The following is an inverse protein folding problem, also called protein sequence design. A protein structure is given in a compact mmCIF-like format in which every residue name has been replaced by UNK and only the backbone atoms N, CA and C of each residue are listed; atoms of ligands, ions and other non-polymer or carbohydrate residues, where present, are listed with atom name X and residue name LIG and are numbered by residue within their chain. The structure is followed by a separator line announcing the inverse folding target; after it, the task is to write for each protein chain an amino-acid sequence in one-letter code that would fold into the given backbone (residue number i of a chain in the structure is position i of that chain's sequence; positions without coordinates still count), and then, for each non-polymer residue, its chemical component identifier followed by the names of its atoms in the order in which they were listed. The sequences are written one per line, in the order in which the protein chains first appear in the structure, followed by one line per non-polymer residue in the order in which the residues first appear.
data_IF_964427490521
#
_entry.id   IF_964427490521
#
_cell.length_a   1.000
_cell.length_b   1.000
_cell.length_c   1.000
_cell.angle_alpha   90.00
_cell.angle_beta   90.00
_cell.angle_gamma   90.00
#
_symmetry.space_group_name_H-M   'P 1'
#
loop_
_entity.id
_entity.type
_entity.pdbx_description
1 polymer ?
#
# COMPACT_ATOMS: atom_id res chain seq x y z
N UNK A 1 -24.89 -5.91 -24.58
CA UNK A 1 -24.49 -4.80 -24.02
C UNK A 1 -23.13 -4.50 -24.25
N UNK A 2 -22.72 -3.42 -24.96
CA UNK A 2 -21.40 -2.80 -25.19
C UNK A 2 -20.84 -2.12 -24.04
N UNK A 3 -20.09 -2.66 -23.13
CA UNK A 3 -19.58 -1.38 -22.43
C UNK A 3 -18.72 -0.59 -23.13
N UNK A 4 -18.61 0.93 -22.75
CA UNK A 4 -17.75 1.54 -23.46
C UNK A 4 -16.29 1.38 -22.94
N UNK A 5 -15.55 0.65 -23.40
CA UNK A 5 -14.18 1.09 -23.49
C UNK A 5 -13.65 2.21 -23.31
N UNK A 6 -13.47 3.06 -22.72
CA UNK A 6 -12.58 4.41 -22.17
C UNK A 6 -11.17 4.07 -22.74
N UNK A 7 -10.68 4.76 -24.01
CA UNK A 7 -9.61 5.19 -24.54
C UNK A 7 -9.02 6.23 -23.65
N UNK A 8 -8.53 5.91 -22.44
CA UNK A 8 -7.23 7.33 -22.40
C UNK A 8 -5.84 7.63 -23.09
N UNK A 9 -6.07 8.62 -23.71
CA UNK A 9 -4.88 9.17 -24.32
C UNK A 9 -3.91 9.65 -23.15
N UNK A 10 -2.75 9.01 -23.40
CA UNK A 10 -1.40 9.50 -22.22
C UNK A 10 -0.38 10.46 -22.86
N UNK A 11 -0.27 11.11 -22.80
CA UNK A 11 0.69 12.20 -23.68
C UNK A 11 2.08 11.78 -23.27
N UNK A 12 3.20 11.40 -24.03
CA UNK A 12 3.96 10.46 -24.03
C UNK A 12 5.25 11.37 -23.31
N UNK A 13 6.31 11.38 -22.66
CA UNK A 13 7.03 12.33 -21.71
C UNK A 13 8.64 12.49 -23.00
N UNK A 14 8.46 11.66 -24.10
CA UNK A 14 9.41 11.90 -25.19
C UNK A 14 8.69 11.13 -26.76
N UNK A 15 7.10 11.82 -26.92
CA UNK A 15 6.92 11.41 -28.40
C UNK A 15 5.30 11.55 -28.19
N UNK A 16 5.33 10.62 -29.39
CA UNK A 16 3.58 10.90 -30.00
C UNK A 16 2.99 10.16 -29.26
N UNK A 17 1.72 10.79 -28.82
CA UNK A 17 0.78 10.07 -27.44
C UNK A 17 -0.60 8.64 -28.01
N UNK A 18 0.37 8.11 -27.03
CA UNK A 18 0.05 6.82 -27.46
C UNK A 18 -1.58 6.42 -26.69
N UNK A 19 -2.08 5.64 -27.02
CA UNK A 19 -3.62 4.95 -26.59
C UNK A 19 -3.55 3.84 -25.83
N UNK A 20 -3.33 3.99 -24.29
CA UNK A 20 -3.42 3.25 -23.52
C UNK A 20 -4.41 2.42 -23.18
N UNK A 21 -4.92 1.00 -23.44
CA UNK A 21 -6.14 0.48 -23.38
C UNK A 21 -6.13 -0.44 -21.97
N UNK A 22 -7.25 0.09 -21.24
CA UNK A 22 -7.79 0.28 -19.57
C UNK A 22 -7.75 -1.36 -19.74
N UNK A 23 -7.02 -2.60 -20.04
CA UNK A 23 -7.32 -3.86 -20.34
C UNK A 23 -6.88 -4.00 -18.70
N UNK A 24 -8.01 -4.75 -17.85
CA UNK A 24 -8.11 -5.13 -16.68
C UNK A 24 -6.94 -4.61 -15.83
N UNK A 25 -7.26 -3.82 -14.70
CA UNK A 25 -6.90 -3.67 -13.42
C UNK A 25 -6.70 -5.06 -12.70
N UNK A 26 -5.85 -5.97 -12.68
CA UNK A 26 -4.85 -6.85 -11.97
C UNK A 26 -4.81 -5.88 -10.70
N UNK A 27 -4.81 -6.92 -9.64
CA UNK A 27 -4.34 -6.72 -8.40
C UNK A 27 -2.73 -6.19 -8.62
N UNK A 28 -2.54 -4.77 -7.79
CA UNK A 28 -1.64 -3.95 -7.94
C UNK A 28 -0.28 -4.76 -7.92
N UNK A 29 0.50 -4.75 -9.12
CA UNK A 29 1.40 -5.24 -9.55
C UNK A 29 2.70 -4.32 -9.05
N UNK A 30 3.06 -4.91 -7.61
CA UNK A 30 4.19 -3.90 -6.80
C UNK A 30 5.09 -3.73 -7.58
N UNK A 31 5.78 -2.55 -8.10
CA UNK A 31 6.57 -2.13 -9.16
C UNK A 31 8.04 -1.51 -8.31
N UNK A 32 7.50 -2.05 -6.72
CA UNK A 32 9.10 -1.28 -5.89
C UNK A 32 9.65 -1.86 -5.95
N UNK A 33 11.03 -1.55 -6.39
CA UNK A 33 12.53 -2.60 -6.97
C UNK A 33 12.76 -2.76 -5.27
N UNK A 34 12.43 -1.89 -4.13
CA UNK A 34 13.37 -1.92 -2.79
C UNK A 34 12.18 -2.94 -2.01
N UNK A 35 11.40 -2.80 -2.48
CA UNK A 35 10.34 -3.96 -1.66
C UNK A 35 10.53 -5.32 -2.09
N UNK A 36 10.46 -5.79 -3.74
CA UNK A 36 10.76 -6.62 -4.04
C UNK A 36 12.10 -7.43 -3.54
N UNK A 37 13.13 -6.31 -3.41
CA UNK A 37 14.76 -6.57 -2.36
C UNK A 37 14.20 -7.13 -1.23
N UNK A 38 13.38 -6.68 -0.18
CA UNK A 38 12.85 -6.83 1.37
C UNK A 38 12.68 -8.14 1.12
N UNK A 39 11.00 -8.36 0.39
CA UNK A 39 10.55 -9.93 0.20
C UNK A 39 11.54 -10.83 -0.04
N UNK A 40 12.77 -10.71 -1.20
CA UNK A 40 13.69 -11.75 -1.39
C UNK A 40 14.22 -12.15 -0.33
N UNK A 41 14.84 -10.79 0.21
CA UNK A 41 15.93 -10.89 1.64
C UNK A 41 15.23 -11.76 2.58
N UNK A 42 13.70 -11.56 2.95
CA UNK A 42 13.04 -12.20 3.76
C UNK A 42 12.99 -13.94 3.73
N UNK A 43 12.57 -13.90 2.12
CA UNK A 43 12.71 -15.35 1.92
C UNK A 43 13.50 -15.90 2.31
N UNK A 44 14.79 -15.55 1.92
CA UNK A 44 16.38 -16.22 1.79
C UNK A 44 16.63 -17.34 3.33
N UNK A 45 15.75 -15.89 4.24
CA UNK A 45 16.30 -16.00 5.75
C UNK A 45 15.64 -14.93 6.50
N UNK A 46 14.38 -15.02 7.33
CA UNK A 46 13.94 -16.89 7.42
C UNK A 46 13.15 -17.47 6.72
N UNK A 47 12.53 -17.27 5.66
CA UNK A 47 12.01 -18.07 4.50
C UNK A 47 10.42 -17.60 4.22
N UNK A 48 9.95 -18.28 3.36
CA UNK A 48 8.56 -18.08 3.20
C UNK A 48 7.84 -19.67 3.47
N UNK A 49 6.44 -19.77 3.28
CA UNK A 49 6.01 -21.01 3.38
C UNK A 49 4.25 -20.81 2.74
N UNK A 50 3.72 -21.79 1.67
CA UNK A 50 2.47 -21.29 1.16
C UNK A 50 1.97 -22.73 1.60
N UNK A 51 0.67 -22.38 2.47
CA UNK A 51 -0.03 -23.20 2.69
C UNK A 51 -1.05 -23.90 1.11
N UNK A 52 -1.06 -24.97 0.67
CA UNK A 52 -1.14 -25.34 -0.74
C UNK A 52 -3.10 -25.01 -0.74
N UNK A 53 -3.68 -25.42 0.44
CA UNK A 53 -5.50 -25.52 0.10
C UNK A 53 -6.05 -24.01 0.62
N UNK A 54 -5.45 -23.46 0.78
CA UNK A 54 -5.84 -22.00 1.14
C UNK A 54 -5.21 -20.73 0.84
N UNK A 55 -3.84 -21.55 0.08
CA UNK A 55 -3.29 -19.83 -0.40
C UNK A 55 -2.47 -19.12 0.73
N UNK A 56 -2.56 -19.44 1.33
CA UNK A 56 -1.60 -18.18 2.49
C UNK A 56 -0.79 -18.31 2.34
N UNK A 57 0.16 -17.27 2.44
CA UNK A 57 1.24 -17.06 2.66
C UNK A 57 1.90 -16.96 4.42
N UNK A 58 3.02 -17.84 4.82
CA UNK A 58 3.16 -17.74 6.43
C UNK A 58 5.19 -17.14 6.08
N UNK A 59 5.32 -16.92 7.15
CA UNK A 59 6.82 -16.92 7.17
C UNK A 59 7.20 -17.63 8.55
N UNK A 60 8.21 -18.16 8.23
CA UNK A 60 9.01 -19.26 9.05
C UNK A 60 9.64 -18.30 10.24
N UNK A 61 9.43 -18.73 11.05
CA UNK A 61 9.81 -18.64 12.30
C UNK A 61 11.01 -19.07 12.44
N UNK A 62 12.73 -17.90 12.65
CA UNK A 62 13.83 -18.04 12.96
C UNK A 62 14.09 -18.94 14.09
N UNK A 63 13.52 -18.42 15.30
CA UNK A 63 13.48 -19.50 16.27
C UNK A 63 13.17 -20.99 16.71
N UNK A 64 12.31 -20.83 15.76
CA UNK A 64 11.34 -22.27 15.89
C UNK A 64 11.09 -22.78 14.78
N UNK A 65 11.98 -24.37 14.56
CA UNK A 65 11.89 -24.70 13.50
C UNK A 65 10.64 -25.46 12.93
N UNK A 66 10.01 -25.17 12.42
CA UNK A 66 8.94 -26.35 11.82
C UNK A 66 7.46 -25.17 12.75
N UNK A 67 7.76 -24.16 13.24
CA UNK A 67 6.34 -22.97 13.65
C UNK A 67 6.59 -21.67 12.39
N UNK A 68 5.54 -21.57 12.04
CA UNK A 68 5.57 -20.26 10.93
C UNK A 68 4.31 -19.16 11.78
N UNK A 69 4.70 -18.08 11.22
CA UNK A 69 3.52 -17.23 11.80
C UNK A 69 2.96 -16.72 10.21
N UNK A 70 1.60 -15.97 10.57
CA UNK A 70 0.64 -15.22 9.11
C UNK A 70 1.86 -14.26 8.99
N UNK A 71 2.02 -14.28 7.84
CA UNK A 71 2.52 -12.55 7.26
C UNK A 71 1.64 -11.86 6.97
N UNK A 72 2.10 -10.50 7.09
CA UNK A 72 0.89 -9.44 6.76
C UNK A 72 0.43 -9.31 5.55
N UNK A 73 -0.69 -9.52 5.17
CA UNK A 73 -1.00 -9.00 4.11
C UNK A 73 -0.34 -8.96 2.53
N UNK A 74 -0.20 -7.48 2.98
CA UNK A 74 0.80 -7.15 1.69
C UNK A 74 1.98 -8.17 1.19
N UNK A 75 2.70 -8.53 2.55
CA UNK A 75 3.26 -8.90 1.64
C UNK A 75 3.41 -10.55 1.18
N UNK A 76 2.51 -11.12 1.87
CA UNK A 76 1.18 -12.18 1.17
C UNK A 76 0.89 -11.91 -0.45
N UNK A 77 0.43 -11.38 -0.59
CA UNK A 77 -0.08 -10.39 -1.84
C UNK A 77 1.12 -10.29 -2.72
N UNK A 78 2.50 -9.42 -1.85
CA UNK A 78 3.68 -9.77 -3.15
C UNK A 78 4.58 -10.67 -3.43
N UNK A 79 4.24 -11.72 -2.37
CA UNK A 79 4.75 -13.44 -2.80
C UNK A 79 3.81 -13.66 -3.49
N UNK A 80 2.42 -13.90 -3.41
CA UNK A 80 1.50 -14.67 -4.54
C UNK A 80 2.04 -14.09 -6.00
N UNK A 81 2.31 -12.68 -6.14
CA UNK A 81 2.59 -11.78 -7.54
C UNK A 81 3.82 -12.01 -8.16
N UNK A 82 5.56 -12.33 -7.37
CA UNK A 82 6.51 -12.71 -7.61
C UNK A 82 6.26 -14.28 -8.21
N UNK A 83 5.04 -14.94 -7.23
CA UNK A 83 5.21 -16.58 -7.61
C UNK A 83 4.21 -16.31 -9.42
N UNK A 84 3.54 -15.94 -9.74
CA UNK A 84 2.69 -15.67 -10.73
C UNK A 84 3.88 -15.26 -11.62
N UNK A 85 4.47 -14.23 -11.77
CA UNK A 85 5.93 -13.59 -12.56
C UNK A 85 6.69 -14.61 -12.59
N UNK A 86 7.21 -15.92 -11.59
CA UNK A 86 8.65 -16.46 -11.81
C UNK A 86 9.29 -16.20 -11.36
N UNK A 87 8.97 -15.22 -10.56
CA UNK A 87 10.94 -14.22 -9.72
C UNK A 87 10.58 -15.09 -8.24
N UNK A 88 9.74 -16.25 -8.01
CA UNK A 88 9.84 -17.48 -7.02
C UNK A 88 9.34 -18.33 -7.93
N UNK A 89 9.56 -19.59 -6.96
CA UNK A 89 9.29 -20.84 -7.29
C UNK A 89 8.86 -21.21 -5.83
N UNK A 90 8.10 -22.65 -6.07
CA UNK A 90 7.34 -23.23 -4.85
C UNK A 90 8.87 -24.35 -5.01
N UNK A 91 8.90 -24.66 -3.71
CA UNK A 91 9.66 -25.42 -3.44
C UNK A 91 8.98 -27.17 -2.69
N UNK A 92 9.76 -27.63 -1.62
CA UNK A 92 9.68 -28.52 -1.55
C UNK A 92 8.57 -28.92 -0.31
N UNK A 93 8.01 -29.60 0.21
CA UNK A 93 6.91 -30.17 1.42
C UNK A 93 7.22 -30.15 2.20
N UNK A 94 6.73 -29.13 3.48
CA UNK A 94 6.88 -29.45 4.62
C UNK A 94 5.51 -29.34 5.62
N UNK A 95 5.97 -29.98 6.93
CA UNK A 95 4.90 -29.90 7.61
C UNK A 95 4.97 -29.13 8.63
N UNK A 96 3.89 -28.06 8.78
CA UNK A 96 4.21 -27.04 9.92
C UNK A 96 2.79 -26.36 10.47
N UNK A 97 3.51 -25.89 11.96
CA UNK A 97 2.48 -25.61 12.89
C UNK A 97 2.22 -23.85 12.80
N UNK A 98 1.13 -23.71 12.62
CA UNK A 98 0.57 -22.29 12.84
C UNK A 98 -0.40 -21.65 13.45
N UNK A 99 -1.16 -21.15 14.68
CA UNK A 99 -1.57 -20.71 15.18
C UNK A 99 -2.59 -22.05 15.79
N UNK A 100 -1.93 -23.36 16.21
CA UNK A 100 -2.67 -24.21 16.77
C UNK A 100 -3.15 -25.05 15.88
N UNK A 101 -2.76 -24.64 14.44
CA UNK A 101 -3.39 -25.52 13.20
C UNK A 101 -2.23 -26.23 12.54
N UNK A 102 -2.15 -27.50 12.31
CA UNK A 102 -0.94 -28.42 11.53
C UNK A 102 -1.54 -28.43 10.45
N UNK A 103 -0.62 -28.32 9.05
CA UNK A 103 -0.66 -29.13 7.98
C UNK A 103 0.50 -29.10 7.03
N UNK A 104 0.36 -29.57 5.50
CA UNK A 104 1.54 -29.09 4.45
C UNK A 104 1.43 -28.11 3.93
N UNK A 105 2.48 -27.50 3.70
CA UNK A 105 3.02 -26.31 3.23
C UNK A 105 4.40 -26.14 2.16
N UNK A 106 4.27 -25.51 1.55
CA UNK A 106 5.13 -25.49 0.52
C UNK A 106 6.86 -24.66 0.67
N UNK A 107 7.75 -24.70 0.85
CA UNK A 107 8.81 -23.82 0.99
C UNK A 107 8.60 -22.63 -0.70
N UNK A 108 8.95 -21.30 -0.11
CA UNK A 108 9.41 -20.39 -1.29
C UNK A 108 10.63 -20.36 -1.72
N UNK A 109 11.32 -20.66 -2.67
CA UNK A 109 12.36 -21.07 -3.13
C UNK A 109 12.98 -19.48 -3.95
N UNK A 110 14.19 -19.04 -3.76
CA UNK A 110 14.28 -18.33 -4.59
C UNK A 110 15.36 -18.37 -5.78
N UNK A 111 14.94 -18.70 -7.09
CA UNK A 111 15.59 -18.87 -8.19
C UNK A 111 17.08 -18.11 -8.28
N UNK A 112 18.21 -18.23 -8.80
CA UNK A 112 19.39 -17.58 -9.17
C UNK A 112 19.29 -16.12 -9.54
N UNK A 113 18.75 -16.49 -10.30
CA UNK A 113 18.38 -15.22 -11.50
C UNK A 113 17.61 -14.04 -10.96
N UNK A 114 16.93 -14.38 -9.76
CA UNK A 114 16.11 -13.12 -8.80
C UNK A 114 16.83 -13.08 -7.64
N UNK A 115 17.77 -13.62 -7.44
CA UNK A 115 18.57 -13.19 -6.57
C UNK A 115 19.93 -12.32 -7.66
N UNK A 116 20.65 -12.63 -8.22
CA UNK A 116 21.32 -11.61 -9.21
C UNK A 116 20.57 -10.65 -9.65
N UNK A 117 19.24 -10.41 -9.64
CA UNK A 117 18.63 -9.08 -10.37
C UNK A 117 18.92 -8.19 -8.91
N UNK A 118 18.13 -8.56 -7.98
CA UNK A 118 18.36 -7.94 -6.30
C UNK A 118 19.64 -7.00 -5.90
N UNK A 119 20.55 -8.45 -6.63
CA UNK A 119 21.99 -7.93 -6.06
C UNK A 119 22.58 -7.05 -7.02
N UNK A 120 22.28 -6.91 -8.31
CA UNK A 120 22.05 -5.69 -9.34
C UNK A 120 21.68 -4.41 -8.97
N UNK A 121 20.11 -4.64 -8.39
CA UNK A 121 20.36 -3.41 -7.98
C UNK A 121 20.27 -2.64 -6.58
N UNK A 122 20.99 -3.72 -5.64
CA UNK A 122 21.57 -2.95 -4.59
C UNK A 122 23.02 -2.32 -5.10
N UNK A 123 23.53 -2.50 -6.37
CA UNK A 123 24.71 -1.92 -6.63
C UNK A 123 24.39 -0.75 -7.65
N UNK A 124 22.95 -0.08 -7.64
CA UNK A 124 22.38 0.04 -8.30
C UNK A 124 22.86 2.23 -7.29
N UNK A 125 23.47 3.10 -7.28
CA UNK A 125 23.40 4.69 -6.99
C UNK A 125 21.94 4.75 -6.25
N UNK A 126 21.40 5.01 -5.30
CA UNK A 126 20.19 5.59 -4.82
C UNK A 126 20.14 6.66 -5.66
N UNK A 127 18.96 6.68 -6.36
CA UNK A 127 18.46 8.10 -7.24
C UNK A 127 18.82 8.89 -5.67
N UNK A 128 19.20 10.04 -5.93
CA UNK A 128 19.25 11.00 -4.69
C UNK A 128 17.69 11.72 -4.51
N UNK A 129 17.05 11.25 -3.22
CA UNK A 129 15.62 11.39 -3.31
C UNK A 129 15.79 13.00 -2.81
N UNK A 130 15.28 13.73 -3.94
CA UNK A 130 14.94 15.18 -4.23
C UNK A 130 14.88 15.47 -2.31
N UNK A 131 16.07 15.76 -1.55
CA UNK A 131 15.84 16.05 -0.45
C UNK A 131 14.94 17.29 0.09
N UNK A 132 13.86 16.92 0.62
CA UNK A 132 13.02 18.04 0.79
C UNK A 132 13.97 18.67 1.73
N UNK A 133 14.05 20.12 1.32
CA UNK A 133 15.26 20.67 2.19
C UNK A 133 14.58 20.47 3.78
N UNK A 134 15.55 20.32 4.45
CA UNK A 134 15.07 20.34 6.32
C UNK A 134 15.65 21.68 6.58
N UNK A 135 14.65 22.51 5.86
CA UNK A 135 14.82 24.15 6.51
C UNK A 135 14.91 23.88 8.05
N UNK A 136 15.56 24.63 8.19
CA UNK A 136 16.70 24.83 9.59
C UNK A 136 15.74 26.00 10.64
N UNK A 137 14.48 26.36 9.77
CA UNK A 137 13.43 27.10 10.53
C UNK A 137 13.40 26.79 11.39
N UNK A 138 13.17 27.10 12.78
CA UNK A 138 12.59 25.99 13.94
C UNK A 138 10.88 25.95 13.91
N UNK A 139 10.26 26.54 12.56
CA UNK A 139 8.98 26.62 12.87
C UNK A 139 8.61 25.31 11.34
N UNK A 140 7.69 24.48 11.11
CA UNK A 140 6.94 23.96 10.22
C UNK A 140 6.63 24.80 9.30
N UNK A 141 6.36 24.86 7.55
CA UNK A 141 6.30 25.58 6.63
C UNK A 141 4.87 25.20 6.75
N UNK A 142 3.98 26.52 6.84
CA UNK A 142 2.12 26.15 6.23
C UNK A 142 2.17 25.30 5.38
N UNK A 143 1.40 24.89 5.14
CA UNK A 143 0.96 23.71 4.19
C UNK A 143 0.31 24.54 3.50
N UNK A 144 0.29 24.43 1.74
CA UNK A 144 -1.33 25.34 1.31
C UNK A 144 -2.50 25.58 1.66
N UNK A 145 -3.33 25.62 0.46
CA UNK A 145 -4.36 25.08 0.66
C UNK A 145 -4.98 23.68 0.84
N UNK A 146 -5.14 23.03 1.61
CA UNK A 146 -5.65 21.72 1.97
C UNK A 146 -7.02 21.53 1.39
N UNK A 147 -7.33 20.76 0.25
CA UNK A 147 -8.90 20.11 0.15
C UNK A 147 -8.72 19.27 0.34
N UNK A 148 -10.36 19.12 0.93
CA UNK A 148 -10.79 17.55 1.19
C UNK A 148 -12.12 17.07 0.96
N UNK A 149 -12.03 16.59 -0.17
CA UNK A 149 -13.50 16.11 -1.07
C UNK A 149 -14.16 15.07 -0.47
N UNK A 150 -14.66 15.02 0.08
CA UNK A 150 -16.11 13.81 0.74
C UNK A 150 -16.45 13.12 -0.44
N UNK A 151 -16.09 11.92 -1.19
CA UNK A 151 -16.14 11.35 -1.84
C UNK A 151 -17.73 10.09 -1.49
N UNK A 152 -17.48 9.98 0.13
CA UNK A 152 -19.27 9.29 0.21
C UNK A 152 -19.03 9.35 1.60
N UNK A 153 -20.86 9.09 1.93
CA UNK A 153 -20.69 9.17 3.72
C UNK A 153 -19.29 8.53 4.35
N UNK A 154 -18.74 9.01 5.11
CA UNK A 154 -17.81 8.40 5.66
C UNK A 154 -16.45 8.39 4.83
N UNK A 155 -15.86 8.74 3.68
CA UNK A 155 -14.84 8.53 3.17
C UNK A 155 -14.46 10.14 2.71
N UNK A 156 -13.57 10.58 2.90
CA UNK A 156 -12.60 11.77 2.31
C UNK A 156 -11.67 11.51 1.46
N UNK A 157 -10.92 12.12 0.50
CA UNK A 157 -10.08 12.07 0.31
C UNK A 157 -9.40 13.80 0.43
N UNK A 158 -8.15 13.56 0.84
CA UNK A 158 -7.11 14.86 1.14
C UNK A 158 -6.14 15.01 0.44
N UNK A 159 -6.10 16.45 -0.48
CA UNK A 159 -5.11 16.90 -1.44
C UNK A 159 -4.45 18.12 -0.85
N UNK A 160 -3.39 18.43 -1.28
CA UNK A 160 -2.44 19.56 -0.74
C UNK A 160 -1.76 19.95 -1.53
N UNK A 161 -2.17 21.46 -2.33
CA UNK A 161 -1.81 22.14 -3.25
C UNK A 161 -1.53 21.84 -4.45
N UNK A 162 -1.54 22.21 -5.80
CA UNK A 162 -1.56 22.08 -7.43
C UNK A 162 -0.42 21.22 -7.69
N UNK A 163 0.61 20.69 -6.78
CA UNK A 163 1.53 20.03 -7.39
C UNK A 163 1.81 18.77 -6.42
N UNK A 164 0.61 18.46 -5.49
CA UNK A 164 0.71 17.01 -4.78
C UNK A 164 1.75 17.03 -3.68
N UNK A 165 2.34 18.14 -2.80
CA UNK A 165 2.73 18.04 -1.91
C UNK A 165 2.79 17.08 -0.50
N UNK A 166 1.56 16.86 -0.50
CA UNK A 166 0.54 15.53 0.34
C UNK A 166 -0.74 15.12 -0.40
N UNK A 167 -1.21 13.81 -0.16
CA UNK A 167 -2.28 13.55 -0.10
C UNK A 167 -2.38 12.14 1.01
N UNK A 168 -3.74 12.14 0.95
CA UNK A 168 -4.23 11.03 1.94
C UNK A 168 -5.92 10.34 1.67
N UNK A 169 -6.44 10.06 2.69
CA UNK A 169 -7.67 9.58 2.95
C UNK A 169 -8.50 9.50 4.63
N UNK A 170 -9.79 9.76 4.47
CA UNK A 170 -9.83 9.39 5.53
C UNK A 170 -11.12 8.64 5.63
N UNK A 171 -10.88 7.48 6.58
CA UNK A 171 -11.94 6.75 6.49
C UNK A 171 -12.68 6.16 7.84
N UNK A 172 -14.16 6.51 7.43
CA UNK A 172 -14.80 6.55 9.27
C UNK A 172 -14.96 5.13 9.40
N UNK A 173 -14.60 4.45 10.70
CA UNK A 173 -14.60 3.87 11.13
C UNK A 173 -15.87 2.91 11.23
N UNK A 174 -16.36 1.93 10.38
CA UNK A 174 -17.48 0.95 10.70
C UNK A 174 -17.63 0.31 12.27
N UNK A 175 -19.32 0.29 11.79
CA UNK A 175 -19.90 -0.44 13.34
C UNK A 175 -18.70 -1.52 14.11
N UNK A 176 -18.45 -1.39 15.44
CA UNK A 176 -17.54 -2.52 15.98
C UNK A 176 -18.75 -3.78 15.87
N UNK A 177 -18.78 -4.79 15.18
CA UNK A 177 -19.31 -5.83 15.44
C UNK A 177 -19.50 -6.16 17.39
N UNK A 178 -20.72 -5.21 17.90
CA UNK A 178 -20.71 -5.74 19.46
C UNK A 178 -20.80 -4.55 20.20
N UNK A 179 -20.93 -3.40 19.42
CA UNK A 179 -21.40 -2.15 20.31
C UNK A 179 -22.65 -2.04 18.90
N UNK A 180 -23.53 -1.34 19.03
CA UNK A 180 -24.79 -0.77 17.92
C UNK A 180 -24.18 0.91 17.88
N UNK A 181 -23.15 1.39 18.16
CA UNK A 181 -22.63 2.41 18.09
C UNK A 181 -21.78 2.84 17.11
N UNK A 182 -21.56 3.30 16.20
CA UNK A 182 -20.63 3.73 15.65
C UNK A 182 -19.49 4.83 16.12
N UNK A 183 -18.41 4.35 16.36
CA UNK A 183 -17.51 5.16 17.23
C UNK A 183 -17.30 6.51 16.70
N UNK A 184 -17.89 6.81 15.45
CA UNK A 184 -17.89 8.48 14.98
C UNK A 184 -16.41 8.86 14.75
N UNK A 185 -15.26 7.85 14.89
CA UNK A 185 -14.05 8.48 14.44
C UNK A 185 -13.59 7.73 13.41
N UNK A 186 -12.54 8.76 12.77
CA UNK A 186 -12.64 8.06 11.05
C UNK A 186 -10.73 8.23 11.38
N UNK A 187 -10.12 7.31 10.43
CA UNK A 187 -9.03 6.48 10.25
C UNK A 187 -8.48 7.24 9.06
N UNK A 188 -7.14 7.22 9.33
CA UNK A 188 -6.73 8.58 8.53
C UNK A 188 -5.21 7.85 8.32
N UNK A 189 -5.20 7.31 6.68
CA UNK A 189 -4.26 6.79 6.23
C UNK A 189 -3.77 7.60 5.06
N UNK A 190 -1.91 7.94 5.09
CA UNK A 190 -1.93 8.40 3.91
C UNK A 190 -1.73 7.72 2.73
N UNK A 191 -1.44 8.39 1.16
CA UNK A 191 -0.86 8.26 -0.26
C UNK A 191 -0.57 6.60 -0.26
N UNK A 192 0.41 6.43 0.48
CA UNK A 192 0.77 4.83 0.40
C UNK A 192 -0.01 3.65 1.15
N UNK A 193 -1.16 4.42 1.93
CA UNK A 193 -2.03 3.35 2.61
C UNK A 193 -1.62 3.32 4.35
N UNK A 194 -0.30 3.97 4.56
CA UNK A 194 0.07 3.96 5.64
C UNK A 194 -0.93 4.52 7.01
N UNK A 195 -1.35 3.87 8.29
CA UNK A 195 -2.04 4.23 9.46
C UNK A 195 -1.07 5.33 9.73
N UNK A 196 -1.83 6.76 10.02
CA UNK A 196 -1.74 8.03 10.31
C UNK A 196 -2.11 8.20 12.32
N UNK A 197 -3.52 7.36 12.18
CA UNK A 197 -4.39 7.36 13.59
C UNK A 197 -5.36 7.81 13.03
N UNK A 198 -6.43 8.09 14.45
CA UNK A 198 -7.88 8.26 14.45
C UNK A 198 -8.01 10.10 14.75
N UNK A 199 -9.18 10.44 14.19
CA UNK A 199 -9.77 11.83 13.72
C UNK A 199 -10.92 11.99 13.95
N UNK A 200 -11.63 12.79 14.95
CA UNK A 200 -13.39 13.18 15.19
C UNK A 200 -13.39 13.26 14.02
N UNK A 201 -12.86 14.28 12.89
CA UNK A 201 -13.38 14.61 11.95
C UNK A 201 -12.38 14.53 10.85
N UNK A 202 -12.95 15.15 9.26
CA UNK A 202 -12.18 15.28 8.30
C UNK A 202 -11.58 16.58 8.11
N UNK A 203 -11.65 17.66 8.96
CA UNK A 203 -10.93 18.55 9.64
C UNK A 203 -9.82 18.31 10.22
N UNK A 204 -10.21 17.34 11.23
CA UNK A 204 -9.20 16.84 11.89
C UNK A 204 -8.35 15.92 11.64
N UNK A 205 -8.57 15.06 10.45
CA UNK A 205 -7.51 14.16 10.12
C UNK A 205 -6.56 14.87 8.69
N UNK A 206 -7.16 15.41 8.10
CA UNK A 206 -6.39 16.94 7.27
C UNK A 206 -5.20 17.78 8.05
N UNK A 207 -5.37 17.90 9.31
CA UNK A 207 -4.13 18.68 9.91
C UNK A 207 -3.11 16.94 10.41
N UNK A 208 -3.65 16.05 10.73
CA UNK A 208 -2.85 15.20 10.98
C UNK A 208 -2.37 14.64 9.63
N UNK A 209 -2.09 14.69 8.60
CA UNK A 209 -1.99 14.33 7.51
C UNK A 209 -1.03 15.27 7.64
N UNK A 210 -1.54 16.63 7.15
CA UNK A 210 -0.49 18.13 7.13
C UNK A 210 0.99 17.53 7.93
N UNK A 211 0.33 17.43 9.48
CA UNK A 211 1.35 17.32 10.59
C UNK A 211 2.07 15.71 10.26
N UNK A 212 2.02 14.57 9.83
CA UNK A 212 2.56 13.70 9.01
C UNK A 212 3.51 13.85 8.46
N UNK A 213 3.21 14.99 7.10
CA UNK A 213 4.06 15.40 6.10
C UNK A 213 5.34 16.56 6.41
N UNK A 214 5.10 16.62 7.66
CA UNK A 214 6.26 18.01 8.36
C UNK A 214 5.65 19.03 8.10
N UNK A 215 3.91 20.05 7.83
CA UNK A 215 3.76 20.80 7.92
C UNK A 215 2.91 20.84 9.14
N UNK A 216 3.07 22.63 9.33
CA UNK A 216 1.72 23.52 9.77
C UNK A 216 0.31 23.09 8.89
N UNK A 217 -1.15 22.91 8.71
CA UNK A 217 -1.58 22.76 8.16
C UNK A 217 -2.70 24.20 8.17
N UNK A 218 -2.54 24.71 6.86
CA UNK A 218 -2.80 25.83 6.41
C UNK A 218 -4.36 26.21 6.26
N UNK A 219 -5.17 26.56 4.90
CA UNK A 219 -6.65 26.79 5.24
C UNK A 219 -6.93 25.19 4.43
N UNK A 220 -8.13 24.60 5.26
CA UNK A 220 -8.86 23.41 4.71
C UNK A 220 -9.99 23.67 4.48
N UNK A 221 -10.19 23.42 3.13
CA UNK A 221 -11.31 23.75 2.54
C UNK A 221 -12.48 21.65 2.35
N UNK A 222 -13.60 22.10 2.77
CA UNK A 222 -14.17 20.76 2.18
C UNK A 222 -15.39 20.97 1.37
N UNK A 223 -14.90 20.10 0.59
CA UNK A 223 -16.00 20.02 -0.99
C UNK A 223 -16.56 18.64 -1.20
N UNK A 224 -17.97 19.45 -1.05
CA UNK A 224 -19.16 18.12 -0.75
C UNK A 224 -19.62 17.69 -2.24
N UNK A 225 -19.13 17.06 -2.82
CA UNK A 225 -19.56 16.17 -4.07
C UNK A 225 -20.84 14.99 -3.47
N UNK A 226 -21.45 15.76 -3.04
CA UNK A 226 -23.07 14.68 -2.80
C UNK A 226 -24.09 14.73 -3.72
N UNK A 227 -23.98 14.25 -5.00
CA UNK A 227 -24.86 13.94 -5.55
C UNK A 227 -24.86 12.35 -6.05
N UNK A 228 -26.04 11.88 -5.34
CA UNK A 228 -27.09 10.74 -5.94
C UNK A 228 -28.43 11.45 -5.05
N UNK A 229 -28.73 12.15 -6.17
CA UNK A 229 -29.86 12.30 -6.15
C UNK A 229 -30.52 10.31 -6.71
N UNK A 230 -31.06 10.04 -5.41
CA UNK A 230 -32.32 8.96 -5.83
C UNK A 230 -33.72 9.44 -5.53
N UNK A 231 -34.17 9.52 -6.36
CA UNK A 231 -35.50 9.34 -6.18
C UNK A 231 -36.06 8.12 -6.45
#
# INVERSE_FOLDING_TARGET
MVVPVTDLVQDALFGEPTRVGTDSTGPATTQDPSEVARIVSAAQDPGFLIVERTGRVLKADPTRPGCAEAAARHDGDTVIQLLGSGHLKLGGNHHIHCDGHEGPARSVLIPKATRDMVLRWSHLRPIPRRRTPVRTSSQPPTSGRISVDIVERGKALVTCGTGGDFSGTIIRNGRNRGSGRADGRYTVETEYGDDVGQAGSYRAGAVMLARRHGYRAGPIEIEHEYRLDEH
#
